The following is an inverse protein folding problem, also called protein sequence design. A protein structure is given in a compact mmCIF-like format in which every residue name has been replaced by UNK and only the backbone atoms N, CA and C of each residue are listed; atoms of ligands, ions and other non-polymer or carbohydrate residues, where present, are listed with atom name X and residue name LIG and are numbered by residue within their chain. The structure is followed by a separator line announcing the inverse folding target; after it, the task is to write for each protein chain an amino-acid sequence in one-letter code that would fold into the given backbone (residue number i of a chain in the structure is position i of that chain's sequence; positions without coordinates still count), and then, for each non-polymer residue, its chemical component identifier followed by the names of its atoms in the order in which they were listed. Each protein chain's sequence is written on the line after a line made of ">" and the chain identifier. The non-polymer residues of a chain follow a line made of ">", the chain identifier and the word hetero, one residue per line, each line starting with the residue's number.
data_IF_710216533323
#
_entry.id   IF_710216533323
#
_cell.length_a   1.000
_cell.length_b   1.000
_cell.length_c   1.000
_cell.angle_alpha   90.00
_cell.angle_beta   90.00
_cell.angle_gamma   90.00
#
_symmetry.space_group_name_H-M   'P 1'
#
loop_
_entity.id
_entity.type
_entity.pdbx_description
1 polymer ?
#
# COMPACT_ATOMS: atom_id res chain seq x y z
N UNK A 1 36.10 -9.33 9.03
CA UNK A 1 35.40 -9.59 7.95
C UNK A 1 33.89 -8.96 7.51
N UNK A 2 33.31 -8.28 8.83
CA UNK A 2 31.98 -7.91 8.87
C UNK A 2 32.31 -6.28 9.07
N UNK A 3 33.14 -5.86 9.44
CA UNK A 3 33.88 -4.49 10.01
C UNK A 3 34.48 -3.74 8.31
N UNK A 4 35.13 -4.40 7.66
CA UNK A 4 35.94 -4.62 6.43
C UNK A 4 34.40 -4.51 5.16
N UNK A 5 33.21 -5.14 5.56
CA UNK A 5 32.09 -4.61 4.66
C UNK A 5 31.39 -3.87 4.71
N UNK A 6 31.33 -3.14 6.23
CA UNK A 6 30.27 -2.19 6.87
C UNK A 6 31.61 -0.63 6.33
N UNK A 7 32.45 -0.91 6.35
CA UNK A 7 33.46 -0.15 6.23
C UNK A 7 33.70 0.51 4.73
N UNK A 8 33.92 -0.83 3.81
CA UNK A 8 33.89 -0.56 2.18
C UNK A 8 34.98 0.09 1.92
N UNK A 9 36.13 0.04 2.84
CA UNK A 9 37.59 0.82 2.27
C UNK A 9 37.52 2.33 2.81
N UNK A 10 36.71 2.59 3.37
CA UNK A 10 36.15 4.20 3.98
C UNK A 10 35.28 4.35 3.32
N UNK A 11 34.48 3.93 2.49
CA UNK A 11 33.19 4.38 1.97
C UNK A 11 31.55 4.12 2.19
N UNK A 12 31.82 3.40 3.21
CA UNK A 12 30.94 2.62 3.87
C UNK A 12 29.70 3.41 4.45
N UNK A 13 30.28 4.79 5.48
CA UNK A 13 29.42 5.91 5.64
C UNK A 13 28.53 6.74 4.38
N UNK A 14 28.92 6.70 3.45
CA UNK A 14 28.87 7.49 2.08
C UNK A 14 27.11 6.42 1.50
N UNK A 15 27.85 5.12 1.10
CA UNK A 15 27.19 4.22 0.59
C UNK A 15 25.64 3.83 1.60
N UNK A 16 25.82 3.39 3.03
CA UNK A 16 25.03 2.89 3.58
C UNK A 16 24.18 4.36 3.95
N UNK A 17 24.47 5.59 3.96
CA UNK A 17 23.61 6.58 4.48
C UNK A 17 23.30 7.15 2.96
N UNK A 18 23.70 6.90 1.83
CA UNK A 18 22.71 6.64 0.22
C UNK A 18 21.45 5.82 0.66
N UNK A 19 21.88 4.75 1.03
CA UNK A 19 21.02 3.61 1.04
C UNK A 19 19.85 3.96 2.15
N UNK A 20 20.29 4.55 3.11
CA UNK A 20 19.40 4.98 4.27
C UNK A 20 18.43 6.02 4.19
N UNK A 21 19.07 7.08 3.13
CA UNK A 21 18.04 8.32 2.68
C UNK A 21 16.51 7.18 1.30
N UNK A 22 17.66 6.85 0.95
CA UNK A 22 16.82 6.29 -0.07
C UNK A 22 15.50 5.25 0.04
N UNK A 23 15.64 4.34 1.42
CA UNK A 23 15.00 3.81 2.00
C UNK A 23 14.08 4.34 2.90
N UNK A 24 14.32 5.53 4.12
CA UNK A 24 13.58 6.29 4.71
C UNK A 24 12.29 7.29 3.46
N UNK A 25 13.22 7.64 2.28
CA UNK A 25 12.31 8.22 1.24
C UNK A 25 11.11 7.43 0.26
N UNK A 26 11.11 6.36 -0.25
CA UNK A 26 10.64 5.42 -0.67
C UNK A 26 10.04 5.07 0.14
N UNK A 27 10.31 4.83 1.65
CA UNK A 27 9.23 4.33 3.02
C UNK A 27 8.11 5.69 2.93
N UNK A 28 8.44 6.83 2.98
CA UNK A 28 7.75 7.78 3.32
C UNK A 28 6.39 7.93 2.30
N UNK A 29 7.15 7.56 0.99
CA UNK A 29 6.17 7.87 -0.03
C UNK A 29 5.19 6.21 -0.10
N UNK A 30 5.57 5.11 0.32
CA UNK A 30 5.02 4.21 0.10
C UNK A 30 3.82 4.19 1.26
N UNK A 31 4.05 5.05 2.31
CA UNK A 31 2.99 4.76 3.34
C UNK A 31 2.35 5.77 3.27
N UNK A 32 2.81 7.00 2.66
CA UNK A 32 1.31 8.20 2.10
C UNK A 32 0.77 7.30 1.00
N UNK A 33 0.86 6.60 0.54
CA UNK A 33 0.23 5.95 -0.88
C UNK A 33 -0.82 4.97 -0.52
N UNK A 34 -0.04 4.42 0.38
CA UNK A 34 -0.58 3.07 0.85
C UNK A 34 -2.16 3.47 2.11
N UNK A 35 -1.69 4.76 3.33
CA UNK A 35 -2.70 5.52 3.35
C UNK A 35 -4.11 6.14 2.81
N UNK A 36 -3.49 6.47 1.66
CA UNK A 36 -4.28 7.42 0.30
C UNK A 36 -5.32 5.99 -0.14
N UNK A 37 -4.89 5.05 -0.44
CA UNK A 37 -5.50 3.76 -0.86
C UNK A 37 -6.16 3.26 -0.35
N UNK A 38 -5.95 2.77 0.82
CA UNK A 38 -7.18 2.52 2.40
C UNK A 38 -8.03 3.51 2.04
N UNK A 39 -7.79 4.51 2.07
CA UNK A 39 -9.07 5.41 2.03
C UNK A 39 -9.92 5.37 0.94
N UNK A 40 -9.52 5.28 0.00
CA UNK A 40 -10.32 4.99 -1.43
C UNK A 40 -11.20 3.58 -1.24
N UNK A 41 -10.30 3.03 -1.03
CA UNK A 41 -10.98 1.24 -0.72
C UNK A 41 -12.19 1.07 0.47
N UNK A 42 -11.90 2.00 1.60
CA UNK A 42 -13.00 2.28 2.37
C UNK A 42 -14.19 3.08 1.56
N UNK A 43 -14.18 3.89 1.21
CA UNK A 43 -14.85 4.96 0.70
C UNK A 43 -15.67 4.34 -0.25
N UNK A 44 -14.97 3.87 -1.29
CA UNK A 44 -15.52 2.88 -1.94
C UNK A 44 -16.35 1.58 -1.53
N UNK A 45 -15.85 1.25 -0.25
CA UNK A 45 -16.97 0.20 0.16
C UNK A 45 -18.29 0.59 1.11
N UNK A 46 -18.07 2.17 1.60
CA UNK A 46 -19.78 2.77 2.04
C UNK A 46 -20.15 2.63 0.69
N UNK A 47 -19.84 3.91 -0.38
CA UNK A 47 -21.01 3.97 -1.58
C UNK A 47 -21.30 2.91 -2.24
N UNK A 48 -20.89 1.65 -2.40
CA UNK A 48 -21.44 0.00 -2.49
C UNK A 48 -22.25 -0.32 -1.80
N UNK A 49 -22.42 -0.37 -0.61
CA UNK A 49 -23.40 -0.42 0.44
C UNK A 49 -24.57 0.23 0.45
N UNK A 50 -24.18 1.88 0.41
CA UNK A 50 -25.31 2.34 -0.02
C UNK A 50 -26.19 2.72 -1.55
N UNK A 51 -25.47 1.73 -2.42
CA UNK A 51 -26.18 1.27 -3.34
C UNK A 51 -27.17 0.43 -3.37
N UNK A 52 -28.12 0.16 -3.77
CA UNK A 52 -29.24 -0.56 -4.09
C UNK A 52 -28.96 -2.32 -4.76
N UNK A 53 -29.21 -2.99 -4.19
CA UNK A 53 -29.27 -4.55 -4.41
C UNK A 53 -28.77 -5.05 -5.51
N UNK A 54 -29.45 -4.22 -6.78
CA UNK A 54 -29.57 -4.38 -8.01
C UNK A 54 -28.06 -3.99 -8.52
N UNK A 55 -28.21 -2.32 -7.83
CA UNK A 55 -26.98 -1.98 -8.35
C UNK A 55 -25.62 -1.98 -8.22
N UNK A 56 -25.70 -2.88 -6.82
CA UNK A 56 -24.58 -3.59 -5.85
C UNK A 56 -24.13 -4.93 -6.94
N UNK A 57 -25.00 -5.48 -7.07
CA UNK A 57 -24.68 -6.93 -7.77
C UNK A 57 -24.03 -6.44 -9.59
N UNK A 58 -24.73 -5.50 -10.30
CA UNK A 58 -23.91 -5.36 -11.36
C UNK A 58 -22.71 -4.51 -11.45
N UNK A 59 -22.36 -3.80 -10.23
CA UNK A 59 -20.68 -3.37 -10.14
C UNK A 59 -20.05 -4.42 -9.39
N UNK A 60 -20.08 -5.30 -8.79
CA UNK A 60 -19.48 -6.19 -8.38
C UNK A 60 -19.45 -7.57 -9.48
N UNK A 61 -20.17 -7.57 -10.58
CA UNK A 61 -20.11 -8.49 -11.33
C UNK A 61 -19.39 -7.74 -12.62
N UNK A 62 -19.32 -6.27 -12.88
CA UNK A 62 -18.89 -5.90 -13.92
C UNK A 62 -17.19 -5.64 -13.57
N UNK A 63 -16.99 -5.64 -12.35
CA UNK A 63 -15.65 -4.87 -11.68
C UNK A 63 -15.08 -6.20 -10.76
N UNK A 64 -13.96 -6.53 -11.43
CA UNK A 64 -12.52 -7.56 -10.30
C UNK A 64 -12.30 -6.84 -9.10
N UNK A 65 -11.80 -5.34 -9.22
CA UNK A 65 -11.80 -4.35 -8.44
C UNK A 65 -12.66 -4.41 -7.49
N UNK A 66 -13.53 -4.03 -7.60
CA UNK A 66 -15.29 -4.20 -7.02
C UNK A 66 -15.29 -5.43 -5.88
N UNK A 67 -15.11 -6.06 -6.69
CA UNK A 67 -15.69 -7.57 -5.73
C UNK A 67 -14.53 -8.22 -4.99
N UNK A 68 -12.88 -7.30 -4.84
CA UNK A 68 -11.98 -7.58 -4.57
C UNK A 68 -12.31 -6.82 -3.00
N UNK A 69 -12.13 -5.45 -3.17
CA UNK A 69 -12.46 -4.74 -2.19
C UNK A 69 -13.51 -5.04 -1.23
N UNK A 70 -14.18 -5.38 -1.64
CA UNK A 70 -15.67 -5.51 -0.75
C UNK A 70 -15.24 -7.48 -0.03
N UNK A 71 -14.35 -8.31 -0.87
CA UNK A 71 -14.20 -9.83 -0.18
C UNK A 71 -12.85 -9.00 1.06
N UNK A 72 -12.27 -8.34 0.64
CA UNK A 72 -10.95 -7.98 1.62
C UNK A 72 -11.44 -7.20 2.60
N UNK A 73 -12.41 -6.15 2.79
CA UNK A 73 -13.43 -5.84 3.69
C UNK A 73 -14.42 -6.33 4.53
N UNK A 74 -14.49 -7.78 4.15
CA UNK A 74 -15.58 -8.20 4.74
C UNK A 74 -14.70 -9.62 5.33
N UNK A 75 -13.11 -9.54 5.19
CA UNK A 75 -12.34 -10.15 5.98
C UNK A 75 -12.00 -9.39 7.56
N UNK A 76 -12.27 -8.46 7.50
CA UNK A 76 -11.98 -7.60 8.81
C UNK A 76 -13.30 -7.21 10.18
N UNK A 77 -13.93 -8.08 9.38
CA UNK A 77 -15.28 -8.17 10.41
C UNK A 77 -15.25 -9.69 10.96
#
# INVERSE_FOLDING_TARGET
>A
MIQNFLSMNGYGLFVWGSFAITFIACGLLYYKTFKTLKKYERDFAKEINELSSERKKIVIENSKIASQVLSSSSKTI
#
